data_IF_464279586007
#
_entry.id   IF_464279586007
#
_cell.length_a   1.000
_cell.length_b   1.000
_cell.length_c   1.000
_cell.angle_alpha   90.00
_cell.angle_beta   90.00
_cell.angle_gamma   90.00
#
_symmetry.space_group_name_H-M   'P 1'
#
loop_
_entity.id
_entity.type
_entity.pdbx_description
1 polymer ?
#
# COMPACT_ATOMS: atom_id res chain seq x y z
N UNK A 1 23.68 -14.16 67.72
CA UNK A 1 23.97 -15.10 66.50
C UNK A 1 23.68 -16.12 66.32
N UNK A 2 22.66 -16.40 65.35
CA UNK A 2 22.27 -18.18 65.11
C UNK A 2 23.75 -18.87 65.11
N UNK A 3 23.99 -20.20 65.11
CA UNK A 3 25.07 -20.73 64.73
C UNK A 3 24.74 -21.38 63.31
N UNK A 4 25.66 -20.57 62.71
CA UNK A 4 26.42 -20.93 61.13
C UNK A 4 26.23 -21.99 60.61
N UNK A 5 26.45 -23.04 61.39
CA UNK A 5 26.76 -24.47 61.48
C UNK A 5 25.55 -25.12 61.34
N UNK A 6 24.42 -24.66 62.01
CA UNK A 6 23.52 -25.27 61.90
C UNK A 6 22.24 -25.21 60.80
N UNK A 7 22.48 -23.77 60.26
CA UNK A 7 21.94 -23.00 58.91
C UNK A 7 22.21 -23.42 58.10
N UNK A 8 23.58 -24.35 57.73
CA UNK A 8 24.34 -24.35 56.48
C UNK A 8 24.12 -26.03 56.42
N UNK A 9 23.73 -26.54 57.63
CA UNK A 9 23.61 -28.20 57.86
C UNK A 9 21.98 -28.00 57.26
N UNK A 10 21.35 -27.40 57.52
CA UNK A 10 19.54 -27.53 57.08
C UNK A 10 19.68 -27.42 56.03
N UNK A 11 20.38 -26.34 55.26
CA UNK A 11 20.34 -25.98 53.51
C UNK A 11 20.94 -27.02 53.05
N UNK A 12 21.99 -27.57 53.70
CA UNK A 12 22.77 -28.97 52.89
C UNK A 12 21.88 -30.26 52.71
N UNK A 13 20.71 -30.33 53.94
CA UNK A 13 19.86 -31.61 53.96
C UNK A 13 18.79 -31.28 53.07
N UNK A 14 18.41 -30.18 53.02
CA UNK A 14 17.40 -29.31 51.92
C UNK A 14 17.96 -30.00 50.01
N UNK A 15 18.81 -29.46 50.47
CA UNK A 15 19.90 -29.37 48.99
C UNK A 15 19.96 -31.32 48.41
N UNK A 16 20.34 -31.97 49.72
CA UNK A 16 19.99 -33.24 49.32
C UNK A 16 18.50 -34.29 48.83
N UNK A 17 17.72 -33.60 49.60
CA UNK A 17 16.73 -34.03 49.23
C UNK A 17 16.12 -33.47 47.90
N UNK A 18 16.08 -31.87 47.55
CA UNK A 18 16.10 -31.46 46.22
C UNK A 18 16.88 -32.81 45.05
N UNK A 19 18.42 -32.96 45.34
CA UNK A 19 18.73 -34.25 44.51
C UNK A 19 18.23 -35.23 44.35
N UNK A 20 17.81 -35.44 45.51
CA UNK A 20 17.40 -36.97 45.35
C UNK A 20 15.82 -37.07 44.56
N UNK A 21 15.27 -35.67 44.79
CA UNK A 21 13.60 -35.96 44.56
C UNK A 21 14.02 -35.73 42.62
N UNK A 22 15.13 -34.73 42.50
CA UNK A 22 15.63 -34.71 40.93
C UNK A 22 16.08 -35.74 40.32
N UNK A 23 16.52 -36.38 41.19
CA UNK A 23 17.63 -38.16 39.90
C UNK A 23 16.17 -38.87 40.01
N UNK A 24 15.47 -39.02 41.27
CA UNK A 24 14.27 -39.84 40.98
C UNK A 24 13.34 -39.60 40.12
N UNK A 25 13.03 -38.20 39.08
CA UNK A 25 12.01 -37.74 38.69
C UNK A 25 13.22 -38.00 37.05
N UNK A 26 14.54 -37.88 36.79
CA UNK A 26 15.35 -38.10 36.02
C UNK A 26 15.17 -39.51 36.16
N UNK A 27 15.07 -40.22 36.56
CA UNK A 27 15.19 -42.20 36.69
C UNK A 27 13.86 -42.35 36.46
N UNK A 28 12.84 -42.23 36.50
CA UNK A 28 11.62 -41.91 35.84
C UNK A 28 11.07 -41.38 34.59
N UNK A 29 12.00 -40.91 34.00
CA UNK A 29 11.72 -40.23 32.57
C UNK A 29 12.90 -40.86 31.78
N UNK A 30 13.93 -41.65 32.43
CA UNK A 30 14.58 -42.76 31.71
C UNK A 30 14.23 -43.78 31.42
N UNK A 31 13.00 -44.11 32.02
CA UNK A 31 12.35 -45.17 32.05
C UNK A 31 11.56 -45.31 30.62
N UNK A 32 11.67 -46.63 29.44
CA UNK A 32 10.13 -46.54 28.71
C UNK A 32 9.14 -46.53 28.60
N UNK A 33 9.03 -47.44 29.80
CA UNK A 33 7.85 -48.55 30.24
C UNK A 33 6.94 -47.33 31.07
N UNK A 34 7.05 -46.23 31.71
CA UNK A 34 5.86 -44.82 32.10
C UNK A 34 5.65 -43.95 31.32
N UNK A 35 6.14 -44.23 29.43
CA UNK A 35 5.49 -43.42 28.74
C UNK A 35 3.79 -44.16 28.34
N UNK A 36 3.45 -44.66 29.28
CA UNK A 36 2.11 -44.73 28.99
C UNK A 36 1.08 -43.48 29.56
N UNK A 37 0.87 -43.08 28.02
CA UNK A 37 -0.30 -42.26 27.47
C UNK A 37 -0.58 -40.69 28.54
N UNK A 38 0.19 -39.98 28.02
CA UNK A 38 0.09 -38.12 28.28
C UNK A 38 -1.77 -38.28 27.16
N UNK A 39 -2.54 -37.98 27.32
CA UNK A 39 -3.34 -37.67 26.73
C UNK A 39 -3.90 -36.81 25.82
N UNK A 40 -2.50 -35.61 26.25
CA UNK A 40 -1.92 -34.30 25.49
C UNK A 40 -1.13 -35.15 24.38
N UNK A 41 -0.80 -36.36 24.60
CA UNK A 41 0.48 -37.06 23.36
C UNK A 41 -0.91 -37.60 21.96
N UNK A 42 -1.92 -38.16 22.72
CA UNK A 42 -2.72 -39.09 22.06
C UNK A 42 -3.97 -37.65 21.24
N UNK A 43 -4.16 -36.51 21.64
CA UNK A 43 -4.95 -35.50 21.27
C UNK A 43 -4.03 -35.24 20.19
N UNK A 44 -2.86 -34.83 20.50
CA UNK A 44 -1.70 -34.23 19.26
C UNK A 44 -1.33 -35.38 18.08
N UNK A 45 -2.11 -36.81 17.79
CA UNK A 45 -1.97 -37.84 17.41
C UNK A 45 -3.32 -37.42 16.70
N UNK A 46 -4.19 -37.36 16.94
CA UNK A 46 -5.81 -37.17 16.61
C UNK A 46 -5.74 -36.02 15.90
N UNK A 47 -5.37 -35.05 16.78
CA UNK A 47 -4.94 -33.36 15.47
C UNK A 47 -4.32 -33.67 14.62
N UNK A 48 -3.08 -34.03 14.52
CA UNK A 48 -1.97 -34.41 13.35
C UNK A 48 -2.72 -35.29 12.38
N UNK A 49 -3.51 -36.77 12.71
CA UNK A 49 -4.29 -37.41 11.90
C UNK A 49 -5.21 -36.51 10.99
N UNK A 50 -5.76 -35.74 11.76
CA UNK A 50 -7.00 -34.86 11.32
C UNK A 50 -6.66 -33.47 10.09
N UNK A 51 -5.58 -33.21 10.96
CA UNK A 51 -4.72 -32.17 9.77
C UNK A 51 -4.19 -32.65 8.64
N UNK A 52 -3.47 -33.88 8.91
CA UNK A 52 -3.19 -34.66 7.64
C UNK A 52 -4.43 -34.72 6.49
N UNK A 53 -5.19 -35.33 6.84
CA UNK A 53 -6.55 -35.83 6.48
C UNK A 53 -7.34 -34.50 5.87
N UNK A 54 -7.59 -33.43 6.23
CA UNK A 54 -7.63 -31.97 6.05
C UNK A 54 -6.74 -31.69 4.62
N UNK A 55 -5.15 -31.55 5.12
CA UNK A 55 -4.60 -31.39 3.74
C UNK A 55 -4.45 -31.92 2.69
N UNK A 56 -5.25 -33.39 2.77
CA UNK A 56 -5.18 -34.62 1.40
C UNK A 56 -6.67 -33.76 0.71
N UNK A 57 -7.53 -33.47 1.37
CA UNK A 57 -8.90 -33.18 0.86
C UNK A 57 -8.24 -32.20 0.21
N UNK A 58 -7.60 -30.89 0.89
CA UNK A 58 -6.78 -29.26 0.33
C UNK A 58 -6.78 -29.61 -0.95
N UNK A 59 -5.79 -30.70 -0.51
CA UNK A 59 -5.15 -31.16 -2.42
C UNK A 59 -5.31 -31.55 -3.43
N UNK A 60 -6.80 -32.64 -3.13
CA UNK A 60 -7.73 -32.79 -4.21
C UNK A 60 -8.36 -31.85 -4.66
N UNK A 61 -8.91 -30.87 -3.55
CA UNK A 61 -10.13 -30.34 -4.07
C UNK A 61 -9.08 -29.14 -5.05
N UNK A 62 -7.82 -28.48 -4.62
CA UNK A 62 -6.96 -27.84 -5.56
C UNK A 62 -6.69 -28.27 -7.25
N UNK A 63 -6.16 -29.84 -6.92
CA UNK A 63 -6.36 -30.10 -7.98
C UNK A 63 -7.03 -30.07 -8.91
N UNK A 64 -8.55 -29.93 -8.85
CA UNK A 64 -10.01 -30.24 -9.82
C UNK A 64 -10.04 -29.10 -9.49
N UNK A 65 -10.10 -27.98 -8.90
CA UNK A 65 -10.31 -26.64 -9.17
C UNK A 65 -9.01 -26.06 -10.40
N UNK A 66 -7.76 -26.23 -10.43
CA UNK A 66 -7.24 -26.16 -10.92
C UNK A 66 -6.81 -26.71 -12.86
N UNK A 67 -8.08 -27.94 -12.72
CA UNK A 67 -8.34 -28.69 -14.02
C UNK A 67 -9.66 -27.14 -14.78
N UNK A 68 -10.58 -26.60 -13.78
CA UNK A 68 -11.78 -26.17 -14.23
C UNK A 68 -11.32 -24.51 -14.80
N UNK A 69 -10.12 -23.94 -13.91
CA UNK A 69 -9.72 -22.77 -14.32
C UNK A 69 -9.45 -22.60 -15.97
N UNK A 70 -10.12 -23.04 -17.27
CA UNK A 70 -9.94 -22.95 -18.79
C UNK A 70 -9.77 -21.76 -19.38
N UNK A 71 -10.38 -20.74 -18.94
CA UNK A 71 -11.12 -19.73 -19.36
C UNK A 71 -10.50 -18.48 -19.11
N UNK A 72 -9.52 -17.91 -17.77
CA UNK A 72 -9.21 -16.58 -17.86
C UNK A 72 -7.62 -17.05 -18.03
N UNK A 73 -6.92 -15.86 -18.14
CA UNK A 73 -5.34 -15.94 -18.55
C UNK A 73 -4.65 -16.28 -16.88
N UNK A 74 -3.35 -16.84 -17.28
CA UNK A 74 -2.30 -17.70 -16.34
C UNK A 74 -1.14 -16.35 -15.93
N UNK A 75 -0.74 -15.69 -15.19
CA UNK A 75 0.62 -15.31 -14.45
C UNK A 75 1.29 -16.74 -14.44
N UNK A 76 2.09 -16.33 -15.76
CA UNK A 76 2.89 -17.82 -16.00
C UNK A 76 4.42 -17.85 -15.01
N UNK A 77 4.81 -16.60 -14.60
CA UNK A 77 6.19 -16.00 -13.47
C UNK A 77 5.37 -16.93 -12.41
N UNK A 78 4.25 -16.23 -11.88
CA UNK A 78 3.63 -16.96 -10.50
C UNK A 78 3.45 -18.27 -10.41
N UNK A 79 3.25 -19.00 -11.71
CA UNK A 79 3.04 -20.08 -12.13
C UNK A 79 4.04 -20.74 -11.79
N UNK A 80 5.26 -20.38 -12.28
CA UNK A 80 6.89 -21.04 -11.99
C UNK A 80 6.76 -21.27 -10.58
N UNK A 81 6.69 -19.33 -9.62
CA UNK A 81 6.95 -19.76 -8.92
C UNK A 81 6.57 -20.44 -7.50
N UNK A 82 5.01 -20.65 -7.85
CA UNK A 82 4.68 -21.77 -7.12
C UNK A 82 5.15 -23.25 -7.17
N UNK A 83 5.49 -23.94 -8.62
CA UNK A 83 6.07 -24.90 -8.77
C UNK A 83 7.32 -25.13 -8.36
N UNK A 84 8.55 -24.06 -8.69
CA UNK A 84 9.66 -23.88 -7.69
C UNK A 84 9.14 -23.70 -6.07
N UNK A 85 8.73 -22.72 -5.71
CA UNK A 85 8.45 -23.09 -4.14
C UNK A 85 8.20 -24.40 -3.36
N UNK A 86 7.41 -25.32 -4.23
CA UNK A 86 6.85 -26.74 -3.91
C UNK A 86 8.37 -27.17 -3.77
N UNK A 87 9.21 -27.31 -5.04
CA UNK A 87 10.64 -27.93 -5.33
C UNK A 87 11.71 -27.57 -3.93
N UNK A 88 12.06 -26.05 -3.82
CA UNK A 88 12.81 -25.62 -2.73
C UNK A 88 12.44 -26.08 -1.79
N UNK A 89 11.08 -25.72 -1.54
CA UNK A 89 11.15 -26.28 0.45
C UNK A 89 10.90 -28.16 0.58
N UNK A 90 10.93 -28.69 -0.89
CA UNK A 90 11.69 -30.36 -0.51
C UNK A 90 12.85 -30.22 -0.76
N UNK A 91 13.67 -29.66 -1.04
CA UNK A 91 15.27 -29.96 -1.41
C UNK A 91 15.92 -29.33 -0.34
N UNK A 92 15.42 -28.58 0.17
CA UNK A 92 16.27 -28.32 1.77
C UNK A 92 14.98 -27.55 2.86
N UNK A 93 14.37 -28.68 3.94
CA UNK A 93 13.67 -28.59 4.76
C UNK A 93 14.37 -27.53 5.92
N UNK A 94 15.24 -27.58 5.99
CA UNK A 94 16.15 -26.76 6.97
C UNK A 94 16.39 -25.05 6.89
N UNK A 95 16.10 -24.78 5.50
CA UNK A 95 15.94 -23.37 5.48
C UNK A 95 14.77 -23.06 5.76
N UNK A 96 14.05 -21.58 6.67
CA UNK A 96 13.32 -20.97 6.82
C UNK A 96 12.64 -19.91 6.09
N UNK A 97 11.80 -20.07 4.98
CA UNK A 97 11.76 -19.29 3.94
C UNK A 97 12.80 -18.74 2.91
N UNK A 98 13.01 -19.81 1.85
CA UNK A 98 14.01 -19.81 1.70
C UNK A 98 14.03 -18.91 0.48
N UNK A 99 15.12 -17.77 -0.55
CA UNK A 99 14.27 -17.19 -1.35
C UNK A 99 13.79 -17.66 -2.61
N UNK A 100 12.92 -17.12 -3.05
CA UNK A 100 11.86 -17.87 -3.71
C UNK A 100 12.18 -16.89 -5.47
N UNK A 101 13.61 -16.81 -6.34
CA UNK A 101 13.75 -15.84 -7.53
C UNK A 101 13.67 -16.11 -8.82
N UNK A 102 12.51 -16.15 -9.42
CA UNK A 102 11.67 -16.65 -10.44
C UNK A 102 12.10 -15.23 -11.42
N UNK A 103 12.69 -15.44 -12.55
CA UNK A 103 12.64 -14.00 -13.34
C UNK A 103 12.67 -14.50 -14.74
N UNK A 104 11.57 -13.73 -16.27
CA UNK A 104 12.03 -13.87 -17.62
C UNK A 104 13.35 -13.53 -17.58
N UNK A 105 13.70 -14.45 -18.81
CA UNK A 105 14.79 -14.02 -19.21
C UNK A 105 14.62 -13.45 -20.58
N UNK A 106 16.00 -12.58 -20.90
CA UNK A 106 15.97 -11.71 -21.92
C UNK A 106 16.56 -12.36 -22.66
N UNK A 107 17.16 -13.04 -23.04
CA UNK A 107 18.19 -13.96 -24.11
C UNK A 107 17.66 -15.21 -23.96
N UNK A 108 17.28 -15.81 -25.30
CA UNK A 108 16.42 -17.14 -25.43
C UNK A 108 17.74 -18.20 -25.32
N UNK A 109 18.79 -18.36 -25.44
CA UNK A 109 20.09 -18.93 -25.39
C UNK A 109 20.10 -19.64 -23.83
N UNK A 110 19.12 -18.72 -22.91
CA UNK A 110 19.53 -19.53 -21.07
C UNK A 110 17.82 -19.65 -20.89
N UNK A 111 17.11 -20.04 -21.94
CA UNK A 111 15.82 -20.13 -22.17
C UNK A 111 14.86 -19.02 -21.74
N UNK A 112 13.48 -19.39 -21.33
CA UNK A 112 12.62 -18.27 -21.25
C UNK A 112 12.45 -17.82 -19.92
N UNK A 113 12.89 -18.54 -18.64
CA UNK A 113 12.83 -17.90 -17.02
C UNK A 113 14.33 -18.39 -16.76
N UNK A 114 14.58 -18.18 -15.72
CA UNK A 114 15.76 -18.50 -15.05
C UNK A 114 14.99 -18.64 -13.40
N UNK A 115 16.05 -19.55 -12.95
CA UNK A 115 15.32 -19.56 -11.10
C UNK A 115 16.89 -19.34 -10.47
N UNK A 116 16.96 -18.49 -9.89
CA UNK A 116 18.23 -17.90 -8.99
C UNK A 116 18.66 -18.02 -7.47
N UNK A 117 17.49 -18.77 -7.22
CA UNK A 117 17.18 -18.97 -5.54
C UNK A 117 18.38 -20.09 -5.07
N UNK A 118 19.11 -20.62 -5.85
CA UNK A 118 20.45 -21.52 -5.17
C UNK A 118 21.12 -20.98 -4.92
N UNK A 119 21.94 -19.72 -5.30
CA UNK A 119 23.08 -19.24 -4.94
C UNK A 119 22.87 -18.21 -3.37
N UNK A 120 21.55 -18.06 -3.21
CA UNK A 120 20.75 -16.77 -1.74
C UNK A 120 20.48 -18.12 -0.74
N UNK A 121 20.32 -19.60 -1.73
CA UNK A 121 20.15 -20.85 -0.47
C UNK A 121 21.49 -21.29 0.02
N UNK A 122 22.39 -21.18 -0.72
CA UNK A 122 24.15 -21.93 -0.54
C UNK A 122 24.65 -20.78 0.63
N UNK A 123 24.38 -19.59 -0.01
CA UNK A 123 24.66 -18.51 1.62
C UNK A 123 24.18 -18.28 2.52
N UNK A 124 22.46 -18.66 2.54
CA UNK A 124 22.27 -18.98 3.78
C UNK A 124 22.63 -20.63 4.80
N UNK A 125 22.80 -21.05 3.98
CA UNK A 125 23.10 -22.78 4.68
C UNK A 125 24.50 -22.26 5.54
N UNK A 126 25.76 -21.53 4.33
CA UNK A 126 26.92 -21.50 4.59
C UNK A 126 27.06 -20.22 6.24
N UNK A 127 25.96 -20.02 6.17
CA UNK A 127 25.65 -18.33 7.23
C UNK A 127 25.15 -19.54 8.69
N UNK A 128 24.53 -20.72 8.74
CA UNK A 128 23.96 -21.60 9.69
C UNK A 128 25.39 -22.76 9.49
N UNK A 129 26.85 -22.53 8.54
CA UNK A 129 27.73 -23.20 9.37
C UNK A 129 27.74 -24.35 8.15
N UNK A 130 26.90 -24.79 7.03
CA UNK A 130 26.92 -25.76 6.18
C UNK A 130 27.38 -25.24 5.33
N UNK A 131 28.56 -25.87 4.56
CA UNK A 131 29.15 -25.36 2.94
C UNK A 131 28.75 -26.13 2.36
N UNK A 132 27.63 -25.66 1.09
CA UNK A 132 26.65 -26.22 0.35
C UNK A 132 27.40 -26.05 -0.94
N UNK A 133 27.66 -26.13 -2.06
CA UNK A 133 27.39 -25.93 -3.68
C UNK A 133 26.39 -25.30 -4.17
N UNK A 134 26.33 -23.95 -4.58
CA UNK A 134 25.43 -24.25 -5.13
C UNK A 134 24.56 -24.98 -6.26
N UNK A 135 26.00 -25.29 -7.21
CA UNK A 135 25.58 -26.24 -8.51
C UNK A 135 24.53 -27.69 -7.78
N UNK A 136 24.83 -28.15 -6.81
CA UNK A 136 24.18 -29.03 -6.27
C UNK A 136 23.42 -28.95 -5.45
N UNK A 137 22.75 -27.59 -4.96
CA UNK A 137 21.40 -27.09 -4.07
C UNK A 137 20.10 -27.22 -5.59
N UNK A 138 20.69 -26.58 -6.85
CA UNK A 138 20.31 -26.50 -8.03
C UNK A 138 20.04 -27.64 -8.56
N UNK A 139 20.48 -28.38 -8.66
CA UNK A 139 20.21 -30.05 -8.53
C UNK A 139 19.11 -30.66 -7.90
N UNK A 140 19.53 -30.99 -6.82
CA UNK A 140 18.30 -31.00 -5.64
C UNK A 140 16.85 -30.43 -5.91
N UNK A 141 17.02 -28.97 -6.02
CA UNK A 141 15.73 -28.49 -7.00
C UNK A 141 14.98 -28.74 -7.73
N UNK A 142 15.80 -29.31 -9.20
CA UNK A 142 15.66 -29.91 -10.40
C UNK A 142 14.75 -31.47 -10.30
N UNK A 143 15.81 -32.13 -9.20
CA UNK A 143 15.05 -33.24 -8.91
C UNK A 143 13.85 -33.59 -8.05
N UNK A 144 13.86 -32.68 -7.47
CA UNK A 144 12.66 -32.07 -6.74
C UNK A 144 11.32 -31.52 -7.25
N UNK A 145 11.46 -31.16 -8.53
CA UNK A 145 10.44 -30.70 -9.32
C UNK A 145 9.25 -31.26 -9.58
N UNK A 146 7.65 -31.01 -9.13
CA UNK A 146 6.74 -31.99 -8.88
C UNK A 146 6.75 -31.82 -10.64
N UNK A 147 5.55 -33.00 -11.12
CA UNK A 147 5.23 -33.08 -12.82
C UNK A 147 4.35 -31.48 -13.24
N UNK A 148 4.34 -31.27 -14.33
CA UNK A 148 3.84 -30.20 -14.12
C UNK A 148 3.59 -29.92 -16.09
N UNK A 149 2.97 -29.22 -16.50
CA UNK A 149 2.71 -28.85 -17.68
C UNK A 149 3.19 -27.66 -18.42
N UNK A 150 3.96 -26.97 -17.34
CA UNK A 150 4.43 -25.36 -18.30
C UNK A 150 6.02 -25.90 -18.28
N UNK A 151 7.09 -27.02 -17.96
CA UNK A 151 8.66 -26.74 -18.04
C UNK A 151 8.77 -28.25 -19.27
N UNK A 152 9.21 -27.64 -20.23
CA UNK A 152 9.59 -28.77 -21.16
C UNK A 152 11.17 -28.87 -20.43
N UNK A 153 12.18 -28.52 -20.23
CA UNK A 153 13.27 -28.94 -19.78
C UNK A 153 13.67 -27.73 -18.88
N UNK A 154 14.77 -27.78 -18.30
CA UNK A 154 15.51 -27.42 -16.99
C UNK A 154 17.14 -27.28 -17.12
N UNK A 155 17.43 -26.33 -17.57
CA UNK A 155 19.17 -26.25 -17.73
C UNK A 155 19.80 -25.48 -16.83
N UNK A 156 21.05 -26.55 -16.01
CA UNK A 156 22.01 -26.03 -14.71
C UNK A 156 22.87 -25.11 -15.73
N UNK A 157 22.86 -23.79 -15.60
CA UNK A 157 24.67 -22.78 -16.14
C UNK A 157 24.84 -22.03 -14.97
N UNK A 158 26.28 -21.62 -15.31
CA UNK A 158 27.23 -21.09 -14.19
C UNK A 158 27.02 -21.78 -13.03
N UNK A 159 27.21 -21.19 -11.74
CA UNK A 159 27.83 -21.74 -10.46
C UNK A 159 26.28 -22.16 -9.83
N UNK A 160 24.87 -22.41 -10.46
CA UNK A 160 23.59 -22.66 -9.89
C UNK A 160 22.63 -21.49 -10.65
N UNK A 161 22.56 -21.48 -11.58
CA UNK A 161 21.58 -20.96 -12.72
C UNK A 161 20.56 -21.72 -12.71
N UNK A 162 19.25 -21.48 -12.23
CA UNK A 162 18.23 -22.89 -13.58
C UNK A 162 17.83 -21.86 -14.16
N UNK A 163 17.88 -23.03 -15.59
CA UNK A 163 17.06 -22.22 -16.64
C UNK A 163 15.96 -22.95 -16.83
N UNK A 164 15.03 -21.95 -17.27
CA UNK A 164 14.20 -23.08 -17.98
C UNK A 164 13.26 -22.90 -19.24
N UNK A 165 13.26 -23.55 -19.61
CA UNK A 165 12.42 -23.48 -21.31
C UNK A 165 10.84 -24.55 -21.12
N UNK A 166 9.97 -23.56 -21.19
CA UNK A 166 8.66 -23.78 -21.95
C UNK A 166 8.05 -25.05 -22.35
N UNK A 167 7.37 -25.62 -22.38
CA UNK A 167 6.40 -26.91 -23.52
C UNK A 167 5.78 -25.76 -24.30
N UNK A 168 6.38 -25.84 -25.80
CA UNK A 168 5.35 -25.55 -26.95
C UNK A 168 3.59 -25.65 -26.67
N UNK A 169 3.61 -26.84 -26.56
CA UNK A 169 2.06 -27.30 -26.32
C UNK A 169 1.23 -26.16 -25.23
N UNK A 170 1.98 -25.68 -24.02
CA UNK A 170 1.27 -25.03 -22.99
C UNK A 170 1.42 -23.55 -23.99
N UNK A 171 2.18 -23.11 -24.59
CA UNK A 171 2.20 -21.54 -24.58
C UNK A 171 1.27 -21.74 -26.19
N UNK A 172 0.92 -22.52 -26.83
CA UNK A 172 0.23 -22.94 -27.75
C UNK A 172 -1.28 -22.84 -27.48
N UNK A 173 -1.72 -23.20 -26.43
CA UNK A 173 -3.16 -23.86 -25.56
C UNK A 173 -3.29 -22.01 -24.99
N UNK A 174 -2.48 -21.33 -24.40
CA UNK A 174 -2.54 -20.11 -23.88
C UNK A 174 -2.71 -19.46 -25.01
N UNK A 175 -2.09 -18.86 -26.13
CA UNK A 175 -2.67 -18.59 -27.37
C UNK A 175 -4.09 -18.54 -27.82
N UNK A 176 -4.08 -20.08 -28.27
CA UNK A 176 -5.60 -20.57 -28.34
C UNK A 176 -6.82 -19.89 -27.89
N UNK A 177 -5.92 -19.73 -26.47
CA UNK A 177 -7.52 -19.21 -25.36
C UNK A 177 -7.57 -17.78 -25.25
N UNK A 178 -6.27 -17.11 -25.43
CA UNK A 178 -6.47 -15.72 -25.91
C UNK A 178 -7.31 -14.93 -26.64
N UNK A 179 -6.95 -16.14 -27.90
CA UNK A 179 -7.85 -15.55 -29.12
C UNK A 179 -9.18 -16.46 -29.24
N UNK A 180 -9.79 -16.77 -28.38
CA UNK A 180 -10.89 -17.40 -28.31
C UNK A 180 -11.54 -16.44 -27.41
N UNK A 181 -11.13 -16.70 -26.11
CA UNK A 181 -11.70 -15.74 -24.80
C UNK A 181 -11.38 -14.19 -24.78
N UNK A 182 -10.48 -13.83 -25.75
CA UNK A 182 -10.14 -12.85 -25.12
C UNK A 182 -9.16 -12.23 -24.85
N UNK A 183 -8.30 -11.54 -24.19
CA UNK A 183 -7.37 -10.75 -23.40
C UNK A 183 -8.20 -10.38 -21.91
N UNK A 184 -7.92 -11.22 -20.70
CA UNK A 184 -8.52 -11.22 -19.54
C UNK A 184 -7.66 -11.34 -18.63
N UNK A 185 -7.87 -10.35 -17.29
CA UNK A 185 -6.95 -10.98 -16.55
C UNK A 185 -6.97 -12.35 -16.04
N UNK A 186 -6.06 -12.65 -15.19
CA UNK A 186 -6.23 -13.61 -13.72
C UNK A 186 -7.45 -13.34 -13.05
N UNK A 187 -7.90 -14.84 -12.62
CA UNK A 187 -8.77 -14.25 -11.93
C UNK A 187 -8.48 -13.95 -10.34
N UNK A 188 -9.32 -12.93 -9.83
CA UNK A 188 -8.80 -12.59 -8.63
C UNK A 188 -9.37 -13.11 -7.41
N UNK A 189 -8.26 -13.62 -6.39
CA UNK A 189 -8.75 -14.28 -5.11
C UNK A 189 -9.85 -13.50 -4.62
N UNK A 190 -9.92 -12.49 -4.05
CA UNK A 190 -10.77 -11.62 -3.66
C UNK A 190 -10.90 -10.18 -4.41
N UNK A 191 -12.25 -9.28 -4.92
CA UNK A 191 -12.06 -8.35 -4.90
C UNK A 191 -12.01 -7.32 -4.03
N UNK A 192 -11.60 -6.53 -4.06
CA UNK A 192 -10.99 -5.12 -3.61
C UNK A 192 -11.42 -3.59 -3.68
N UNK A 193 -11.57 -2.90 -2.91
CA UNK A 193 -12.06 -1.52 -2.93
C UNK A 193 -10.46 -0.81 -3.32
N UNK A 194 -10.39 -0.37 -4.25
CA UNK A 194 -9.25 0.94 -4.56
C UNK A 194 -9.37 1.91 -5.03
N UNK A 195 -9.08 2.89 -4.04
CA UNK A 195 -8.95 4.43 -3.84
C UNK A 195 -7.84 4.89 -4.75
N UNK A 196 -8.42 5.71 -5.91
CA UNK A 196 -7.44 6.15 -6.19
C UNK A 196 -7.41 7.94 -6.70
N UNK A 197 -6.67 8.81 -6.26
CA UNK A 197 -6.50 10.08 -5.74
C UNK A 197 -5.84 11.02 -6.47
N UNK A 198 -6.20 11.51 -7.73
CA UNK A 198 -5.29 12.06 -9.18
C UNK A 198 -6.00 12.95 -9.51
N UNK A 199 -5.23 14.19 -10.22
CA UNK A 199 -5.89 15.49 -10.63
C UNK A 199 -5.57 16.33 -9.89
N UNK A 200 -6.64 16.43 -9.61
CA UNK A 200 -6.60 17.83 -8.11
C UNK A 200 -6.21 18.69 -8.65
N UNK A 201 -6.54 19.72 -9.42
CA UNK A 201 -6.27 20.92 -9.52
C UNK A 201 -6.84 21.83 -8.54
N UNK A 202 -6.37 23.13 -8.42
CA UNK A 202 -6.86 23.87 -7.45
C UNK A 202 -7.91 24.78 -8.36
N UNK A 203 -9.28 25.16 -7.63
CA UNK A 203 -10.25 25.97 -8.11
C UNK A 203 -9.72 27.31 -8.85
N UNK A 204 -10.07 27.61 -9.84
CA UNK A 204 -9.90 29.75 -9.67
C UNK A 204 -8.02 29.77 -10.39
N UNK A 205 -7.26 28.37 -10.22
CA UNK A 205 -6.24 28.49 -10.96
C UNK A 205 -6.24 27.86 -12.63
N UNK A 206 -4.98 28.32 -12.83
CA UNK A 206 -5.06 27.44 -14.06
C UNK A 206 -4.49 25.81 -13.84
N UNK A 207 -4.97 25.04 -14.35
CA UNK A 207 -4.73 23.25 -14.79
C UNK A 207 -3.42 23.41 -15.16
N UNK A 208 -2.06 23.07 -14.23
CA UNK A 208 -0.83 22.90 -15.12
C UNK A 208 -0.38 21.60 -15.81
N UNK A 209 0.43 21.50 -16.42
CA UNK A 209 1.18 19.92 -16.71
C UNK A 209 1.16 19.14 -15.56
N UNK A 210 1.60 19.84 -14.48
CA UNK A 210 2.03 19.00 -13.35
C UNK A 210 0.61 18.10 -12.90
N UNK A 211 -0.77 18.76 -12.98
CA UNK A 211 -1.80 18.43 -12.72
C UNK A 211 -1.93 17.01 -14.59
N UNK A 212 -1.72 17.01 -14.83
CA UNK A 212 -1.81 16.91 -16.41
C UNK A 212 -1.29 15.24 -16.26
N UNK A 213 -0.09 14.93 -15.62
CA UNK A 213 1.20 13.99 -15.21
C UNK A 213 0.07 13.12 -14.10
N UNK A 214 -0.35 13.83 -13.37
CA UNK A 214 -1.20 12.90 -12.04
C UNK A 214 -2.68 12.62 -12.84
N UNK A 215 -3.04 13.35 -14.00
CA UNK A 215 -4.60 12.35 -14.58
C UNK A 215 -4.33 11.23 -15.55
N UNK A 216 -3.16 11.49 -16.05
CA UNK A 216 -3.06 10.53 -16.96
C UNK A 216 -2.30 9.15 -16.09
N UNK A 217 -1.63 9.29 -15.65
CA UNK A 217 -1.02 8.37 -14.46
C UNK A 217 -1.99 7.55 -13.79
N UNK A 218 -2.59 8.45 -13.01
CA UNK A 218 -3.89 8.11 -12.40
C UNK A 218 -5.22 7.30 -12.77
N UNK A 219 -5.61 7.60 -14.19
CA UNK A 219 -6.31 7.20 -14.60
C UNK A 219 -5.87 5.80 -15.08
N UNK A 220 -4.95 5.83 -15.70
CA UNK A 220 -4.25 4.42 -16.37
C UNK A 220 -4.00 3.36 -15.12
N UNK A 221 -3.79 3.54 -14.09
CA UNK A 221 -3.59 3.11 -12.85
C UNK A 221 -5.04 2.44 -11.93
N UNK A 222 -6.20 3.65 -12.27
CA UNK A 222 -7.65 3.01 -12.18
C UNK A 222 -8.11 2.12 -12.91
N UNK A 223 -7.70 2.28 -14.42
CA UNK A 223 -8.38 1.30 -15.43
C UNK A 223 -7.23 0.08 -15.57
N UNK A 224 -6.44 -0.06 -14.86
CA UNK A 224 -5.35 -1.19 -14.51
C UNK A 224 -5.99 -2.17 -13.88
N UNK A 225 -6.64 -1.66 -12.18
CA UNK A 225 -7.48 -1.89 -11.06
C UNK A 225 -8.67 -2.31 -11.66
N UNK A 226 -9.25 -1.81 -12.01
CA UNK A 226 -11.07 -2.60 -13.18
C UNK A 226 -10.07 -3.68 -13.84
N UNK A 227 -9.55 -3.26 -14.81
CA UNK A 227 -9.50 -4.55 -15.86
C UNK A 227 -8.92 -6.13 -14.90
N UNK A 228 -8.50 -5.51 -13.76
CA UNK A 228 -8.00 -6.98 -12.78
C UNK A 228 -9.58 -7.40 -12.34
N UNK A 229 -10.56 -6.56 -12.03
CA UNK A 229 -11.81 -6.52 -11.60
C UNK A 229 -11.93 -6.36 -9.86
N UNK A 230 -11.06 -5.31 -9.90
CA UNK A 230 -11.73 -4.39 -8.65
C UNK A 230 -12.84 -3.69 -8.65
N UNK A 231 -12.59 -3.21 -7.18
CA UNK A 231 -13.49 -1.95 -7.43
C UNK A 231 -13.20 -0.37 -7.37
N UNK A 232 -12.94 0.38 -8.23
CA UNK A 232 -12.02 1.23 -8.48
C UNK A 232 -13.20 2.48 -8.08
N UNK A 233 -12.71 3.44 -7.16
CA UNK A 233 -13.10 4.96 -6.77
C UNK A 233 -12.12 5.68 -7.43
N UNK A 234 -12.50 6.59 -8.07
CA UNK A 234 -11.82 8.03 -8.53
C UNK A 234 -11.79 9.28 -8.10
N UNK A 235 -11.06 9.86 -7.59
CA UNK A 235 -11.60 10.73 -6.41
C UNK A 235 -10.45 12.13 -7.14
N UNK A 236 -10.71 13.04 -7.44
CA UNK A 236 -10.63 14.39 -7.96
C UNK A 236 -10.35 15.11 -6.56
N UNK A 237 -9.58 15.34 -5.98
CA UNK A 237 -9.05 15.85 -4.62
C UNK A 237 -8.67 17.64 -5.31
N UNK A 238 -10.30 18.18 -5.44
CA UNK A 238 -9.60 19.67 -5.92
C UNK A 238 -9.64 20.34 -5.09
N UNK A 239 -8.71 21.34 -5.20
CA UNK A 239 -8.66 22.42 -4.20
C UNK A 239 -9.30 23.64 -4.05
N UNK A 240 -10.75 23.28 -3.43
CA UNK A 240 -11.82 24.09 -3.35
C UNK A 240 -12.08 24.90 -2.01
N UNK A 241 -10.96 24.66 -1.11
CA UNK A 241 -11.20 25.20 0.11
C UNK A 241 -10.24 26.44 0.21
N UNK A 242 -10.31 27.57 -0.72
CA UNK A 242 -10.81 28.98 -0.99
C UNK A 242 -11.61 29.38 -0.46
N UNK A 243 -12.99 28.71 -0.61
CA UNK A 243 -14.31 29.44 -0.15
C UNK A 243 -14.50 30.43 0.83
N UNK A 244 -13.67 30.22 1.90
CA UNK A 244 -13.85 31.10 2.78
C UNK A 244 -13.48 32.49 2.98
N UNK A 245 -12.07 32.71 1.92
CA UNK A 245 -11.57 34.00 1.59
C UNK A 245 -12.77 34.68 0.21
N UNK A 246 -13.22 33.53 -0.32
CA UNK A 246 -14.39 34.28 -1.48
C UNK A 246 -15.38 34.93 -0.66
N UNK A 247 -16.06 34.25 0.37
CA UNK A 247 -16.98 34.58 1.38
C UNK A 247 -16.89 35.94 1.91
N UNK A 248 -15.13 35.89 2.14
CA UNK A 248 -14.81 36.71 3.35
C UNK A 248 -14.55 38.24 2.69
N UNK A 249 -14.31 37.92 0.89
CA UNK A 249 -14.41 39.12 0.22
C UNK A 249 -15.31 39.60 -0.17
N UNK A 250 -15.92 38.86 -0.32
CA UNK A 250 -17.67 39.66 -0.92
C UNK A 250 -18.63 39.48 0.21
N UNK A 251 -18.31 39.75 1.61
CA UNK A 251 -19.45 40.02 2.63
C UNK A 251 -18.10 41.36 3.13
N UNK A 252 -17.09 41.98 2.63
CA UNK A 252 -16.12 42.92 3.04
C UNK A 252 -16.70 43.84 2.24
N UNK A 253 -16.61 43.62 0.78
CA UNK A 253 -17.37 44.53 -0.22
C UNK A 253 -18.83 44.95 -0.12
N UNK A 254 -19.71 44.15 0.24
CA UNK A 254 -20.91 44.54 0.81
C UNK A 254 -21.00 45.13 2.28
N UNK A 255 -20.54 44.45 3.35
CA UNK A 255 -20.65 45.94 4.66
C UNK A 255 -20.10 46.80 4.71
N UNK A 256 -18.48 46.76 3.95
CA UNK A 256 -17.85 47.83 4.19
C UNK A 256 -17.38 48.37 2.46
N UNK A 257 -17.78 49.03 1.63
CA UNK A 257 -18.13 49.38 0.74
C UNK A 257 -16.69 50.28 -0.22
N UNK A 258 -15.94 51.18 0.79
CA UNK A 258 -14.85 51.45 0.66
C UNK A 258 -13.49 51.39 1.44
N UNK A 259 -13.77 49.84 1.96
CA UNK A 259 -12.66 49.16 2.63
C UNK A 259 -11.13 49.22 2.15
N UNK A 260 -11.26 50.02 0.72
CA UNK A 260 -10.24 50.51 0.15
C UNK A 260 -9.39 51.52 0.33
N UNK A 261 -10.08 52.61 0.99
CA UNK A 261 -9.59 53.95 1.16
C UNK A 261 -10.07 53.77 3.05
N UNK A 262 -10.97 53.39 3.23
CA UNK A 262 -10.77 53.14 5.33
C UNK A 262 -10.92 51.75 5.57
N UNK A 263 -9.86 52.10 6.67
CA UNK A 263 -9.20 50.52 6.98
C UNK A 263 -10.83 50.24 7.82
N UNK A 264 -11.22 48.97 7.17
CA UNK A 264 -12.50 48.28 7.58
C UNK A 264 -12.42 47.69 9.59
N UNK A 265 -13.23 48.32 10.47
CA UNK A 265 -13.01 48.05 11.90
C UNK A 265 -13.81 46.38 12.49
N UNK A 266 -13.00 45.57 11.25
CA UNK A 266 -12.84 43.66 12.04
C UNK A 266 -12.18 43.46 13.51
N UNK A 267 -12.68 43.39 14.32
CA UNK A 267 -12.26 42.99 15.55
C UNK A 267 -12.05 41.41 15.56
N UNK A 268 -13.10 40.89 15.31
CA UNK A 268 -13.55 39.20 15.51
C UNK A 268 -13.57 38.76 14.14
N UNK A 269 -12.76 38.35 13.17
CA UNK A 269 -12.71 37.57 12.33
C UNK A 269 -13.62 36.44 11.81
N UNK A 270 -13.77 35.70 13.11
CA UNK A 270 -14.49 34.59 13.37
C UNK A 270 -15.79 34.80 13.53
N UNK A 271 -16.47 35.96 13.98
CA UNK A 271 -17.65 36.51 13.99
C UNK A 271 -18.00 37.06 12.60
N UNK A 272 -17.24 37.49 12.04
CA UNK A 272 -17.09 38.06 10.67
C UNK A 272 -17.56 36.71 9.70
N UNK A 273 -16.69 35.94 9.63
CA UNK A 273 -16.86 34.53 8.77
C UNK A 273 -18.23 34.21 9.31
N UNK A 274 -18.66 34.22 10.06
CA UNK A 274 -19.89 33.45 10.68
C UNK A 274 -20.66 33.86 10.11
N UNK A 275 -20.54 35.58 10.36
CA UNK A 275 -21.68 36.19 9.25
C UNK A 275 -21.99 35.99 7.76
N UNK A 276 -20.55 36.18 7.23
CA UNK A 276 -20.80 35.86 6.18
C UNK A 276 -21.15 34.56 5.65
N UNK A 277 -21.17 33.84 6.40
CA UNK A 277 -21.77 31.81 6.04
C UNK A 277 -22.86 32.37 6.38
N UNK A 278 -23.87 33.05 7.21
CA UNK A 278 -25.29 32.91 6.91
C UNK A 278 -26.22 33.84 5.24
N UNK A 279 -25.28 34.61 4.91
CA UNK A 279 -25.39 34.86 3.33
C UNK A 279 -25.40 34.13 2.02
N UNK A 280 -27.04 33.52 1.85
CA UNK A 280 -26.43 32.31 0.89
C UNK A 280 -26.12 32.48 -0.44
N UNK A 281 -26.32 34.22 -0.93
CA UNK A 281 -25.41 34.92 -2.14
C UNK A 281 -24.18 34.84 -2.30
N UNK A 282 -23.73 34.68 -1.04
CA UNK A 282 -22.26 34.63 -1.33
C UNK A 282 -21.92 32.76 -1.36
N UNK A 283 -22.22 32.13 -0.70
CA UNK A 283 -22.12 30.23 -1.65
C UNK A 283 -22.81 30.00 -3.17
N UNK A 284 -23.73 31.15 -2.59
CA UNK A 284 -24.06 30.66 -4.56
C UNK A 284 -23.49 31.29 -6.01
N UNK A 285 -22.36 32.30 -5.20
CA UNK A 285 -21.34 33.17 -6.01
C UNK A 285 -20.32 32.27 -5.97
N UNK A 286 -19.63 31.77 -5.17
CA UNK A 286 -18.83 30.79 -5.35
C UNK A 286 -18.94 29.58 -5.69
N UNK A 287 -20.09 29.12 -5.54
CA UNK A 287 -20.68 28.00 -6.80
C UNK A 287 -20.66 28.02 -8.35
N UNK A 288 -21.22 29.16 -8.37
CA UNK A 288 -20.78 29.97 -9.48
C UNK A 288 -19.33 29.76 -10.68
N UNK A 289 -18.53 30.48 -9.38
CA UNK A 289 -16.95 30.55 -9.67
C UNK A 289 -16.69 29.09 -9.81
N UNK A 290 -16.43 27.86 -8.89
CA UNK A 290 -16.17 26.64 -8.99
C UNK A 290 -16.58 26.10 -10.27
N UNK A 291 -18.23 26.18 -10.53
CA UNK A 291 -18.60 26.13 -11.73
C UNK A 291 -18.10 25.95 -13.15
N UNK A 292 -17.75 27.54 -13.42
CA UNK A 292 -16.80 27.98 -14.57
C UNK A 292 -15.40 27.15 -14.24
N UNK A 293 -14.54 26.93 -13.55
CA UNK A 293 -13.12 26.13 -12.97
C UNK A 293 -13.62 24.82 -13.75
N UNK A 294 -14.59 24.21 -13.52
CA UNK A 294 -15.25 22.45 -13.72
C UNK A 294 -15.36 22.67 -14.80
N UNK A 295 -16.29 23.46 -15.80
CA UNK A 295 -16.52 23.28 -17.17
C UNK A 295 -15.36 23.36 -17.78
N UNK A 296 -14.15 24.11 -17.29
CA UNK A 296 -12.81 24.19 -17.92
C UNK A 296 -12.36 22.83 -17.92
N UNK A 297 -11.85 22.67 -16.53
CA UNK A 297 -11.76 21.22 -16.19
C UNK A 297 -12.40 19.83 -17.30
N UNK A 298 -13.71 20.03 -17.29
CA UNK A 298 -14.37 19.50 -18.07
C UNK A 298 -13.64 18.63 -19.36
N UNK A 299 -13.79 20.20 -20.19
CA UNK A 299 -13.03 19.89 -21.28
C UNK A 299 -11.72 19.13 -21.29
N UNK A 300 -11.24 18.79 -20.47
CA UNK A 300 -9.77 18.34 -20.43
C UNK A 300 -10.23 17.24 -20.22
N UNK A 301 -10.80 16.66 -19.53
CA UNK A 301 -10.97 15.15 -19.16
C UNK A 301 -11.83 14.54 -20.34
N UNK A 302 -13.04 14.99 -21.19
CA UNK A 302 -13.49 14.65 -22.18
C UNK A 302 -12.51 14.40 -23.42
N UNK A 303 -11.57 15.43 -23.26
CA UNK A 303 -10.90 15.44 -24.47
C UNK A 303 -9.49 13.97 -24.63
N UNK A 304 -9.44 13.57 -22.68
CA UNK A 304 -8.51 12.65 -22.41
C UNK A 304 -9.73 10.75 -22.19
N UNK A 305 -10.58 10.92 -22.41
CA UNK A 305 -11.49 9.86 -22.03
C UNK A 305 -11.82 9.79 -20.57
N UNK A 306 -11.80 10.72 -19.74
CA UNK A 306 -11.64 10.62 -18.76
C UNK A 306 -12.61 10.21 -17.56
N UNK A 307 -13.17 9.61 -16.65
CA UNK A 307 -14.30 9.86 -16.01
C UNK A 307 -14.09 9.69 -14.26
N UNK A 308 -14.16 10.95 -13.57
CA UNK A 308 -13.87 11.28 -11.90
C UNK A 308 -14.76 11.73 -11.47
N UNK A 309 -14.63 11.68 -10.17
CA UNK A 309 -15.52 11.69 -9.05
C UNK A 309 -15.39 13.33 -8.43
N UNK A 310 -15.23 14.24 -8.73
CA UNK A 310 -15.06 15.12 -7.61
C UNK A 310 -15.49 15.27 -6.35
N UNK A 311 -14.07 15.51 -5.14
CA UNK A 311 -14.65 15.21 -3.82
C UNK A 311 -13.14 15.87 -3.27
N UNK A 312 -13.73 17.76 -3.64
CA UNK A 312 -12.40 18.49 -3.24
C UNK A 312 -12.49 18.82 -1.19
N UNK A 313 -11.57 19.51 -0.97
CA UNK A 313 -11.05 19.75 0.12
C UNK A 313 -12.57 19.79 0.96
N UNK A 314 -13.25 21.03 0.62
CA UNK A 314 -14.73 21.22 0.88
C UNK A 314 -15.32 20.20 1.47
N UNK A 315 -15.62 19.03 1.07
CA UNK A 315 -16.32 17.89 1.54
C UNK A 315 -15.68 17.58 2.61
N UNK A 316 -14.73 17.69 3.11
CA UNK A 316 -14.26 17.20 4.60
C UNK A 316 -14.39 18.33 5.75
N UNK A 317 -14.98 19.55 5.02
CA UNK A 317 -14.99 20.48 6.42
C UNK A 317 -15.60 20.44 7.86
N UNK A 318 -16.33 19.53 7.99
CA UNK A 318 -17.28 18.97 8.71
C UNK A 318 -16.63 17.92 9.59
N UNK A 319 -15.53 16.84 8.58
CA UNK A 319 -15.18 15.74 9.33
C UNK A 319 -13.66 16.79 9.51
N UNK A 320 -13.09 17.56 9.09
CA UNK A 320 -11.69 18.34 10.12
C UNK A 320 -11.92 18.37 11.25
N UNK A 321 -12.83 19.11 11.58
CA UNK A 321 -12.92 18.84 13.44
C UNK A 321 -13.34 18.36 14.19
N UNK A 322 -13.57 17.02 13.82
CA UNK A 322 -13.30 15.73 14.12
C UNK A 322 -12.33 14.82 14.24
N UNK A 323 -11.50 15.58 13.22
CA UNK A 323 -9.89 14.83 13.16
C UNK A 323 -9.59 15.49 14.02
N UNK A 324 -9.38 16.97 14.26
CA UNK A 324 -8.56 17.47 15.49
C UNK A 324 -9.13 17.46 16.57
N UNK A 325 -10.78 17.00 16.82
CA UNK A 325 -10.60 16.65 17.90
C UNK A 325 -10.38 15.31 18.42
N UNK A 326 -10.13 14.43 17.42
CA UNK A 326 -9.64 12.59 17.92
C UNK A 326 -8.45 12.91 18.28
N UNK A 327 -7.37 13.35 17.39
CA UNK A 327 -6.40 13.71 18.00
C UNK A 327 -5.81 14.23 19.17
N UNK A 328 -6.71 15.27 19.69
CA UNK A 328 -6.67 15.94 20.53
C UNK A 328 -7.32 15.30 22.12
N UNK A 329 -8.61 14.65 22.06
CA UNK A 329 -8.78 13.31 22.60
C UNK A 329 -8.13 12.17 23.22
N UNK A 330 -6.54 11.87 21.90
CA UNK A 330 -5.61 11.02 22.21
C UNK A 330 -4.28 11.55 22.50
N UNK A 331 -4.24 13.06 23.02
CA UNK A 331 -3.45 13.49 23.14
C UNK A 331 -1.88 13.61 22.69
N UNK A 332 -2.55 13.71 21.01
CA UNK A 332 -1.35 13.20 20.20
C UNK A 332 -1.21 15.12 19.64
N UNK A 333 -1.93 15.86 20.14
CA UNK A 333 -1.62 17.47 19.93
C UNK A 333 -0.48 18.25 20.49
N UNK A 334 0.53 19.09 20.28
CA UNK A 334 1.31 19.88 20.74
C UNK A 334 0.79 21.35 20.40
N UNK A 335 0.67 22.12 21.86
CA UNK A 335 0.93 23.33 21.36
C UNK A 335 2.58 24.04 21.11
N UNK A 336 2.38 25.04 19.54
CA UNK A 336 4.05 25.43 19.38
C UNK A 336 3.53 26.74 18.48
N UNK A 337 4.16 27.66 19.37
CA UNK A 337 3.83 28.96 18.92
C UNK A 337 2.62 29.47 18.43
N UNK A 338 1.35 29.13 19.09
CA UNK A 338 0.02 29.25 19.00
C UNK A 338 -0.60 28.16 18.09
N UNK A 339 0.18 27.09 17.13
CA UNK A 339 -0.10 26.37 16.45
C UNK A 339 -0.53 25.07 16.95
N UNK A 340 -1.58 23.93 16.55
CA UNK A 340 -1.53 23.11 17.26
C UNK A 340 -0.99 21.98 16.08
N UNK A 341 0.03 21.14 16.32
CA UNK A 341 1.18 20.28 15.86
C UNK A 341 0.59 18.63 15.96
N UNK A 342 1.16 18.33 15.14
CA UNK A 342 1.25 16.72 15.46
C UNK A 342 2.75 16.46 15.08
N UNK A 343 3.21 15.50 16.08
CA UNK A 343 4.71 15.19 15.93
C UNK A 343 4.74 13.64 15.41
N UNK A 344 4.92 12.91 14.26
CA UNK A 344 5.43 11.34 14.26
C UNK A 344 6.35 11.20 14.65
N UNK A 345 6.56 10.12 15.51
CA UNK A 345 7.68 9.65 15.54
C UNK A 345 8.69 8.94 14.32
N UNK A 346 10.25 9.50 14.06
CA UNK A 346 10.81 8.88 13.00
C UNK A 346 10.50 10.03 11.75
N UNK A 347 9.35 10.98 12.02
CA UNK A 347 9.32 11.82 10.75
C UNK A 347 9.87 13.45 11.07
N UNK A 348 10.52 14.06 9.99
CA UNK A 348 11.63 15.47 10.57
C UNK A 348 11.01 16.30 10.67
N UNK A 349 9.48 16.39 10.11
CA UNK A 349 8.47 18.03 10.21
C UNK A 349 7.38 17.08 10.83
N UNK A 350 6.82 18.13 11.83
CA UNK A 350 5.22 18.27 12.37
C UNK A 350 4.55 18.66 10.98
N UNK A 351 2.61 18.02 11.45
CA UNK A 351 1.90 18.54 10.82
C UNK A 351 1.67 19.58 11.64
N UNK A 352 0.98 20.86 11.10
CA UNK A 352 0.34 21.67 11.35
C UNK A 352 -1.43 21.35 11.12
N UNK A 353 -1.90 21.13 11.96
CA UNK A 353 -3.30 20.90 11.87
C UNK A 353 -4.48 22.02 12.20
N UNK A 354 -3.80 23.04 13.37
CA UNK A 354 -4.21 24.32 13.40
C UNK A 354 -3.37 25.64 13.46
N UNK A 355 -3.54 26.89 12.56
CA UNK A 355 -3.10 28.03 12.63
C UNK A 355 -2.92 28.54 13.87
N UNK A 356 -2.03 29.40 14.48
CA UNK A 356 -2.65 30.46 15.18
C UNK A 356 -3.95 30.95 15.36
N UNK A 357 -4.32 31.42 14.26
CA UNK A 357 -5.87 31.87 13.67
C UNK A 357 -7.14 31.33 13.87
N UNK A 358 -6.65 29.45 14.39
CA UNK A 358 -7.66 28.79 14.45
C UNK A 358 -7.64 27.96 12.88
N UNK A 359 -7.98 28.42 11.99
CA UNK A 359 -8.01 28.20 10.51
C UNK A 359 -7.25 26.50 10.31
N UNK A 360 -7.67 25.86 9.46
CA UNK A 360 -7.40 24.26 8.93
C UNK A 360 -6.35 24.65 7.71
N UNK A 361 -5.36 23.67 7.71
CA UNK A 361 -4.11 23.73 6.77
C UNK A 361 -4.98 22.68 5.73
N UNK A 362 -3.82 22.22 4.78
CA UNK A 362 -3.77 21.23 3.19
C UNK A 362 -3.30 19.65 4.84
N UNK A 363 -2.56 19.63 5.84
CA UNK A 363 -2.44 18.93 6.57
C UNK A 363 -3.85 18.25 7.24
N UNK A 364 -4.48 18.89 7.81
CA UNK A 364 -6.01 18.72 7.96
C UNK A 364 -6.94 18.26 7.11
N UNK A 365 -7.08 18.42 6.19
CA UNK A 365 -7.81 18.05 4.93
C UNK A 365 -7.49 16.70 4.36
N UNK A 366 -5.91 16.62 4.20
CA UNK A 366 -5.21 15.19 3.89
C UNK A 366 -5.87 13.98 4.79
N UNK A 367 -5.24 15.00 6.43
CA UNK A 367 -5.81 13.56 7.74
C UNK A 367 -7.42 13.15 7.06
N UNK A 368 -8.78 14.89 6.88
CA UNK A 368 -9.70 13.83 6.95
C UNK A 368 -10.06 13.15 5.87
N UNK A 369 -9.59 13.30 4.58
CA UNK A 369 -9.53 12.47 3.80
C UNK A 369 -9.13 11.28 3.35
N UNK A 370 -8.28 11.10 4.29
CA UNK A 370 -7.17 9.62 4.72
C UNK A 370 -8.14 8.76 5.37
N UNK A 371 -9.00 9.54 6.77
CA UNK A 371 -10.22 8.94 7.53
C UNK A 371 -10.86 8.33 6.69
N UNK A 372 -11.58 9.33 6.42
CA UNK A 372 -12.66 9.06 5.44
C UNK A 372 -13.12 8.03 4.72
N UNK A 373 -11.54 8.09 3.60
CA UNK A 373 -11.33 6.92 2.52
C UNK A 373 -11.22 5.37 3.41
N UNK A 374 -10.42 5.24 4.71
CA UNK A 374 -10.58 4.44 5.83
C UNK A 374 -11.85 3.62 6.02
N UNK A 375 -12.32 4.51 6.55
CA UNK A 375 -13.52 4.40 7.23
C UNK A 375 -15.32 4.26 7.05
N UNK A 376 -14.80 5.12 5.79
CA UNK A 376 -16.38 5.69 5.28
C UNK A 376 -16.45 4.24 3.94
N UNK A 377 -15.19 4.92 3.04
CA UNK A 377 -15.20 4.23 1.82
C UNK A 377 -14.71 2.83 2.02
N UNK A 378 -13.88 2.22 3.19
CA UNK A 378 -13.44 0.90 3.67
C UNK A 378 -12.47 0.44 2.39
N UNK A 379 -11.72 1.18 1.82
CA UNK A 379 -10.70 0.89 1.03
C UNK A 379 -9.71 -0.08 1.92
N UNK A 380 -9.55 -1.10 1.00
CA UNK A 380 -8.14 -1.88 1.26
C UNK A 380 -7.17 -1.25 0.27
N UNK A 381 -6.99 -0.50 -0.52
CA UNK A 381 -5.72 -0.01 -1.50
C UNK A 381 -6.26 1.76 -1.64
N UNK A 382 -5.58 2.56 -1.03
CA UNK A 382 -5.74 3.91 -1.13
C UNK A 382 -4.32 4.05 -2.39
N UNK A 383 -4.03 4.83 -2.97
CA UNK A 383 -3.61 5.62 -4.05
C UNK A 383 -3.32 7.25 -4.32
N UNK A 384 -2.40 7.51 -3.47
CA UNK A 384 -2.27 9.26 -3.90
C UNK A 384 -0.98 9.03 -5.30
N UNK A 385 -1.72 9.68 -5.82
CA UNK A 385 -0.55 10.21 -7.69
C UNK A 385 -0.82 12.10 -7.39
N UNK A 386 0.82 12.47 -6.86
CA UNK A 386 1.25 13.53 -6.43
C UNK A 386 2.60 13.68 -6.56
N UNK A 387 3.03 15.25 -7.27
CA UNK A 387 4.17 15.15 -7.75
C UNK A 387 5.33 14.46 -6.09
N UNK A 388 6.34 13.79 -6.61
CA UNK A 388 7.38 13.74 -5.78
C UNK A 388 7.78 15.01 -4.65
N UNK A 389 7.43 15.83 -4.85
CA UNK A 389 8.19 17.01 -3.98
C UNK A 389 6.94 16.96 -2.70
N UNK A 390 5.82 16.63 -2.80
CA UNK A 390 4.82 16.44 -1.38
C UNK A 390 5.47 14.83 -1.06
N UNK A 391 6.08 14.13 -1.33
CA UNK A 391 6.33 12.43 -1.05
C UNK A 391 6.48 12.87 0.51
N UNK A 392 7.36 13.73 0.89
CA UNK A 392 7.71 14.22 2.57
C UNK A 392 5.98 14.09 3.05
N UNK A 393 5.07 14.67 2.59
CA UNK A 393 4.20 15.51 3.27
C UNK A 393 3.23 14.07 3.49
N UNK A 394 2.92 12.96 2.54
CA UNK A 394 2.38 12.32 2.58
C UNK A 394 2.35 10.96 3.22
N UNK A 395 4.28 10.86 3.43
CA UNK A 395 4.73 10.25 4.51
C UNK A 395 4.60 10.00 5.59
N UNK A 396 4.30 11.47 6.50
CA UNK A 396 4.14 12.59 7.83
C UNK A 396 2.37 12.07 7.99
N UNK A 397 2.13 12.16 6.67
CA UNK A 397 0.19 11.94 7.09
C UNK A 397 -0.20 10.33 7.18
N UNK A 398 0.63 9.81 6.49
CA UNK A 398 0.11 8.07 6.46
C UNK A 398 0.80 7.34 7.86
N UNK A 399 2.28 7.84 8.68
CA UNK A 399 2.51 7.53 9.48
C UNK A 399 1.97 8.06 10.65
N UNK A 400 0.78 9.13 10.61
CA UNK A 400 0.25 9.87 11.51
C UNK A 400 -0.92 9.23 11.64
N UNK A 401 -1.35 8.71 10.65
CA UNK A 401 -2.55 8.07 10.40
C UNK A 401 -2.47 6.51 10.85
N UNK A 402 -1.49 6.18 10.72
CA UNK A 402 -0.84 4.66 11.52
C UNK A 402 -1.13 5.02 13.12
N UNK A 403 -0.41 5.94 13.30
CA UNK A 403 0.35 6.60 15.11
C UNK A 403 -1.33 6.72 15.69
N UNK A 404 -2.23 7.05 15.21
CA UNK A 404 -3.51 6.85 15.73
C UNK A 404 -4.41 6.04 15.54
N UNK A 405 -3.73 5.18 15.05
CA UNK A 405 -4.60 3.17 14.86
C UNK A 405 -5.48 3.29 13.84
N UNK A 406 -5.59 4.47 12.62
CA UNK A 406 -6.75 4.32 11.85
C UNK A 406 -6.34 2.90 10.80
N UNK A 407 -5.71 2.60 10.51
CA UNK A 407 -5.07 1.55 9.34
C UNK A 407 -3.63 0.91 10.04
N UNK A 408 -3.43 -0.59 9.49
CA UNK A 408 -2.33 -1.60 9.77
C UNK A 408 -1.88 -1.56 8.20
N UNK A 409 -0.82 -1.24 7.96
CA UNK A 409 0.21 -1.80 6.60
C UNK A 409 0.10 -3.03 5.86
N UNK A 410 0.03 -3.80 6.62
CA UNK A 410 -0.26 -5.21 6.70
C UNK A 410 -1.87 -5.56 6.07
N UNK A 411 -2.54 -4.30 6.49
CA UNK A 411 -3.92 -4.98 6.09
C UNK A 411 -4.52 -4.29 4.75
N UNK A 412 -4.37 -2.83 5.26
CA UNK A 412 -4.37 -1.79 4.33
C UNK A 412 -3.32 -1.14 3.42
N UNK A 413 -3.42 -1.17 2.01
CA UNK A 413 -2.00 -0.34 1.53
C UNK A 413 -2.19 0.68 1.26
N UNK A 414 -1.55 1.57 1.72
CA UNK A 414 -1.72 3.01 1.56
C UNK A 414 -0.46 3.46 1.27
N UNK A 415 -0.24 4.24 -0.09
CA UNK A 415 0.47 4.63 -1.03
C UNK A 415 0.49 5.86 -1.52
N UNK A 416 1.96 6.28 -1.68
CA UNK A 416 2.26 8.06 -2.42
C UNK A 416 2.78 7.05 -4.19
N UNK A 417 2.19 7.64 -5.09
CA UNK A 417 2.68 7.13 -6.39
C UNK A 417 3.27 8.51 -6.96
N UNK A 418 4.00 8.70 -6.40
CA UNK A 418 5.04 9.86 -7.07
C UNK A 418 5.35 10.03 -8.27
N UNK A 419 5.93 11.31 -9.01
CA UNK A 419 6.16 11.38 -10.35
C UNK A 419 6.99 12.56 -10.63
N UNK A 420 8.08 13.03 -10.89
CA UNK A 420 9.45 13.95 -11.11
C UNK A 420 8.26 14.97 -11.65
N UNK A 421 9.09 16.24 -12.16
CA UNK A 421 8.45 17.53 -12.36
C UNK A 421 8.71 17.47 -14.13
N UNK A 422 8.12 18.07 -14.70
CA UNK A 422 7.87 18.02 -16.26
C UNK A 422 8.68 19.50 -16.58
N UNK A 423 9.81 18.99 -17.70
CA UNK A 423 11.02 19.76 -18.21
C UNK A 423 10.35 20.27 -19.68
N UNK A 424 10.98 21.42 -19.91
CA UNK A 424 11.25 21.66 -21.42
C UNK A 424 12.38 20.98 -22.05
N UNK A 425 12.73 21.30 -22.92
CA UNK A 425 14.01 20.30 -24.02
C UNK A 425 14.97 21.05 -23.40
N UNK A 426 14.98 22.52 -23.29
CA UNK A 426 16.32 23.43 -22.17
C UNK A 426 16.39 22.66 -20.67
N UNK A 427 15.58 21.60 -20.63
CA UNK A 427 15.92 20.94 -18.98
C UNK A 427 15.51 21.99 -17.89
N UNK A 428 14.68 23.07 -18.43
CA UNK A 428 14.18 23.77 -16.96
C UNK A 428 12.80 23.39 -17.26
N UNK A 429 12.07 23.78 -15.99
CA UNK A 429 10.58 24.17 -15.71
C UNK A 429 9.68 24.19 -16.95
N UNK A 430 8.87 23.27 -17.06
CA UNK A 430 7.89 23.64 -18.49
C UNK A 430 7.67 24.87 -18.55
N UNK A 431 7.52 26.00 -18.71
CA UNK A 431 6.74 27.57 -19.30
C UNK A 431 6.43 27.92 -20.50
N UNK A 432 5.93 28.45 -20.60
CA UNK A 432 5.40 29.21 -21.86
C UNK A 432 6.87 30.34 -22.58
N UNK A 433 6.86 30.86 -23.56
CA UNK A 433 7.75 31.71 -23.72
C UNK A 433 8.06 32.95 -23.30
N UNK A 434 7.09 33.37 -22.60
CA UNK A 434 6.56 34.37 -21.44
C UNK A 434 7.15 34.45 -20.16
N UNK A 435 7.52 32.60 -19.74
CA UNK A 435 7.32 32.30 -18.44
C UNK A 435 6.56 31.68 -17.25
N UNK A 436 5.12 32.28 -18.26
CA UNK A 436 4.01 32.09 -17.72
C UNK A 436 3.54 30.51 -17.36
N UNK A 437 2.79 29.70 -16.78
CA UNK A 437 2.06 28.61 -17.08
C UNK A 437 1.57 28.22 -17.85
N UNK A 438 1.96 26.88 -19.15
CA UNK A 438 0.96 26.68 -20.27
C UNK A 438 -0.40 26.38 -19.82
N UNK A 439 -1.46 26.43 -20.50
CA UNK A 439 -2.70 26.16 -20.36
C UNK A 439 -2.59 24.51 -21.01
N UNK A 440 -3.25 23.45 -20.47
CA UNK A 440 -3.80 22.41 -21.04
C UNK A 440 -4.05 22.47 -22.43
N UNK A 441 -5.09 23.03 -22.34
CA UNK A 441 -6.06 23.34 -23.72
C UNK A 441 -5.00 23.70 -24.93
N UNK A 442 -4.38 24.54 -24.68
CA UNK A 442 -3.69 24.69 -25.89
C UNK A 442 -2.52 23.59 -26.04
N UNK A 443 -2.50 23.13 -24.90
CA UNK A 443 -1.24 22.02 -25.54
C UNK A 443 -1.53 20.25 -25.72
N UNK A 444 -3.53 20.81 -25.72
CA UNK A 444 -3.84 19.34 -26.31
C UNK A 444 -4.50 19.52 -27.80
N UNK A 445 -4.67 21.01 -27.96
CA UNK A 445 -5.06 21.55 -29.10
C UNK A 445 -3.86 21.50 -30.09
N UNK A 446 -2.35 21.59 -29.70
CA UNK A 446 -1.21 21.51 -30.01
C UNK A 446 -0.85 19.99 -31.05
N UNK A 447 -1.15 19.13 -29.89
CA UNK A 447 -0.99 17.89 -30.08
C UNK A 447 -2.05 17.18 -31.22
N UNK A 448 -2.76 17.48 -31.43
CA UNK A 448 -4.06 17.58 -32.87
C UNK A 448 -3.35 18.17 -34.24
N UNK A 449 -2.69 19.20 -33.91
CA UNK A 449 -2.22 19.41 -35.52
C UNK A 449 -1.07 19.16 -35.78
#
# INVERSE_FOLDING_TARGET
MGDPVTDYTARLQQQELEIRNLSAEIESLKNPQNLSSSTRLDELREENAKLKYRLNILKRSLQEERTYCSKSMMNINQRLQEVFGEAIRASCPELDNPPLAVTPNQQAKFGDYQCNSAMAMAQMLKAKGIKVNPREIAEKIIQNLPDNELIQKTEIAGPGFINIHLKRSFVSKLLSNLLINGVQPPPLASKKRVVVDFSSPNIAKEMHVGHLRSTIIGESMSRLFEFLGHDVLRLNHVGDWGTQFGMLIAHLQDKFPDYLTVSPPISDLQAFYKESKKQPDFIKAWNLICDVSRKEFQKVYDCLDIQIIERGESFYQEMMTEVVKEFEEKGLLQLDEGRKVVFVPGQPIPLTVVKSDGGYTYDTSDLAAIRQRIFDEKADVIIYVTDSGQGTHFQVVFAAAQMIGWYDPQVTRVEHAGFGVVLGEDKKKFKTRSGDTVRLMDLLEEGLK
#
